data_IF_366468884575
#
_entry.id   IF_366468884575
#
_cell.length_a   1.000
_cell.length_b   1.000
_cell.length_c   1.000
_cell.angle_alpha   90.00
_cell.angle_beta   90.00
_cell.angle_gamma   90.00
#
_symmetry.space_group_name_H-M   'P 1'
#
loop_
_entity.id
_entity.type
_entity.pdbx_description
1 polymer ?
#
# COMPACT_ATOMS: atom_id res chain seq x y z
N UNK A 1 14.52 5.22 -35.91
CA UNK A 1 13.90 4.15 -35.16
C UNK A 1 14.96 3.65 -33.81
N UNK A 2 16.13 3.08 -34.07
CA UNK A 2 16.88 3.40 -32.68
C UNK A 2 17.10 4.69 -32.18
N UNK A 3 17.52 5.53 -32.50
CA UNK A 3 17.59 6.98 -31.93
C UNK A 3 16.83 7.46 -31.69
N UNK A 4 14.97 7.24 -31.76
CA UNK A 4 13.85 8.00 -30.89
C UNK A 4 13.60 6.64 -30.00
N UNK A 5 14.06 5.45 -29.44
CA UNK A 5 13.89 4.87 -28.68
C UNK A 5 14.93 4.91 -27.64
N UNK A 6 16.02 5.17 -27.92
CA UNK A 6 17.42 6.08 -27.48
C UNK A 6 16.92 7.11 -26.56
N UNK A 7 16.40 7.79 -27.22
CA UNK A 7 15.53 9.34 -26.50
C UNK A 7 14.23 9.24 -25.63
N UNK A 8 13.51 8.05 -25.98
CA UNK A 8 12.37 7.87 -25.11
C UNK A 8 13.14 7.03 -23.54
N UNK A 9 14.18 6.29 -24.04
CA UNK A 9 14.80 5.49 -22.79
C UNK A 9 15.33 6.80 -21.83
N UNK A 10 15.64 7.86 -22.30
CA UNK A 10 16.81 8.88 -21.76
C UNK A 10 15.86 10.06 -20.76
N UNK A 11 14.44 10.12 -21.57
CA UNK A 11 13.50 10.92 -21.10
C UNK A 11 13.01 10.48 -19.72
N UNK A 12 12.65 9.27 -20.28
CA UNK A 12 12.35 8.06 -19.05
C UNK A 12 12.81 8.12 -17.80
N UNK A 13 14.63 8.12 -17.85
CA UNK A 13 15.42 8.01 -16.80
C UNK A 13 15.73 9.54 -16.25
N UNK A 14 15.60 10.32 -17.21
CA UNK A 14 15.65 12.44 -16.27
C UNK A 14 14.31 12.03 -15.33
N UNK A 15 13.47 11.73 -15.50
CA UNK A 15 12.12 11.81 -15.06
C UNK A 15 12.38 10.95 -13.91
N UNK A 16 12.60 9.70 -13.70
CA UNK A 16 13.12 9.32 -13.04
C UNK A 16 13.74 9.61 -11.96
N UNK A 17 14.92 10.18 -12.25
CA UNK A 17 16.35 10.82 -11.53
C UNK A 17 15.84 12.39 -10.77
N UNK A 18 14.78 12.79 -11.32
CA UNK A 18 14.16 14.20 -10.40
C UNK A 18 13.03 13.67 -9.76
N UNK A 19 12.24 12.60 -9.71
CA UNK A 19 11.40 11.75 -8.74
C UNK A 19 12.12 11.53 -7.67
N UNK A 20 13.31 10.51 -7.50
CA UNK A 20 14.36 9.94 -6.58
C UNK A 20 15.08 10.96 -6.02
N UNK A 21 14.96 12.10 -6.48
CA UNK A 21 15.88 13.47 -6.03
C UNK A 21 14.82 13.92 -5.10
N UNK A 22 13.70 13.94 -5.16
CA UNK A 22 12.52 14.80 -4.36
C UNK A 22 12.41 14.51 -2.93
N UNK A 23 12.72 15.37 -2.00
CA UNK A 23 12.37 15.65 -0.59
C UNK A 23 11.51 14.52 -0.08
N UNK A 24 11.36 13.54 0.83
CA UNK A 24 10.31 13.39 1.54
C UNK A 24 9.65 13.83 2.31
N UNK A 25 9.05 14.59 2.48
CA UNK A 25 8.22 15.47 3.10
C UNK A 25 8.06 14.49 4.69
N UNK A 26 7.57 13.58 4.65
CA UNK A 26 6.66 12.32 5.19
C UNK A 26 7.07 11.39 5.61
N UNK A 27 8.48 10.89 5.75
CA UNK A 27 9.18 9.72 6.44
C UNK A 27 8.43 9.14 7.31
N UNK A 28 8.34 7.78 7.28
CA UNK A 28 7.63 6.82 8.28
C UNK A 28 8.57 5.86 9.11
N UNK A 29 7.91 5.86 10.30
CA UNK A 29 8.51 4.79 11.50
C UNK A 29 7.87 3.42 10.94
N UNK A 30 9.17 2.10 10.93
CA UNK A 30 8.71 0.96 10.97
C UNK A 30 7.65 0.80 11.84
N UNK A 31 6.70 0.14 12.31
CA UNK A 31 5.54 -0.08 12.68
C UNK A 31 5.56 -1.92 13.27
N UNK A 32 5.13 -1.94 14.20
CA UNK A 32 4.76 -3.67 14.89
C UNK A 32 4.08 -4.17 14.41
N UNK A 33 2.87 -3.93 13.41
CA UNK A 33 1.87 -4.29 13.37
C UNK A 33 2.32 -5.22 11.90
N UNK A 34 2.95 -4.51 11.26
CA UNK A 34 3.33 -5.08 9.82
C UNK A 34 4.25 -6.68 10.07
N UNK A 35 4.87 -6.55 11.10
CA UNK A 35 5.74 -7.95 11.38
C UNK A 35 4.45 -8.45 12.16
N UNK A 36 3.71 -8.42 12.98
CA UNK A 36 2.66 -9.41 13.18
C UNK A 36 1.70 -9.84 12.49
N UNK A 37 1.04 -9.15 11.12
CA UNK A 37 0.62 -9.09 9.83
C UNK A 37 1.13 -10.86 9.21
N UNK A 38 2.62 -10.44 9.31
CA UNK A 38 3.32 -11.13 8.13
C UNK A 38 3.61 -12.66 9.04
N UNK A 39 3.56 -13.08 10.57
CA UNK A 39 3.84 -13.57 11.10
C UNK A 39 2.55 -14.53 10.97
N UNK A 40 1.07 -14.00 11.02
CA UNK A 40 0.04 -14.52 11.28
C UNK A 40 -0.31 -14.98 9.86
N UNK A 41 -0.06 -14.54 9.14
CA UNK A 41 -0.45 -15.47 7.84
C UNK A 41 -0.49 -16.85 7.48
N UNK A 42 -1.53 -17.30 6.65
CA UNK A 42 -1.48 -18.76 6.78
C UNK A 42 -0.56 -19.10 5.49
N UNK A 43 0.28 -18.45 5.21
CA UNK A 43 1.39 -19.07 4.33
C UNK A 43 2.18 -18.02 4.82
N UNK A 44 3.92 -19.06 4.57
CA UNK A 44 5.13 -17.86 4.48
C UNK A 44 5.58 -16.81 3.51
N UNK A 45 5.84 -15.63 3.78
CA UNK A 45 6.52 -15.24 2.57
C UNK A 45 7.56 -15.51 2.03
N UNK A 46 7.76 -15.61 0.95
CA UNK A 46 9.10 -15.95 -0.27
C UNK A 46 10.51 -14.48 0.57
N UNK A 47 11.40 -15.49 0.20
CA UNK A 47 12.63 -14.93 0.98
C UNK A 47 12.82 -13.53 -0.23
N UNK A 48 12.22 -13.57 -2.07
CA UNK A 48 12.21 -12.40 -2.71
C UNK A 48 10.68 -11.23 -2.00
N UNK A 49 9.80 -11.74 -0.92
CA UNK A 49 8.78 -11.55 -0.85
C UNK A 49 9.18 -10.44 0.14
N UNK A 50 9.71 -10.66 1.09
CA UNK A 50 10.30 -10.43 2.49
C UNK A 50 11.41 -9.51 1.90
N UNK A 51 12.24 -9.33 1.01
CA UNK A 51 13.48 -8.59 0.26
C UNK A 51 13.05 -7.63 -0.09
N UNK A 52 11.79 -7.72 -0.98
CA UNK A 52 10.92 -6.99 -1.74
C UNK A 52 10.22 -5.74 -0.37
N UNK A 53 9.88 -6.12 0.73
CA UNK A 53 9.21 -5.66 1.63
C UNK A 53 10.02 -4.73 2.15
N UNK A 54 11.40 -5.19 2.59
CA UNK A 54 11.95 -4.32 3.77
C UNK A 54 12.84 -3.71 2.57
N UNK A 55 12.63 -3.43 1.47
CA UNK A 55 13.00 -2.44 0.54
C UNK A 55 12.41 -0.81 0.42
N UNK A 56 10.40 -1.62 0.74
CA UNK A 56 9.89 -0.51 0.78
C UNK A 56 9.35 -0.17 1.78
N UNK A 57 9.80 -0.71 3.36
CA UNK A 57 10.06 0.13 4.37
C UNK A 57 10.86 0.99 4.59
N UNK A 58 11.93 0.31 3.98
CA UNK A 58 13.53 1.60 3.96
C UNK A 58 13.28 2.63 3.25
N UNK A 59 12.45 2.32 2.13
CA UNK A 59 12.08 3.95 0.73
C UNK A 59 11.15 4.76 1.71
N UNK A 60 10.19 3.74 2.26
CA UNK A 60 8.72 4.92 2.92
C UNK A 60 9.83 5.70 4.26
N UNK A 61 10.99 4.88 4.66
CA UNK A 61 11.11 5.49 6.13
C UNK A 61 12.64 6.75 5.77
N UNK A 62 13.52 6.45 4.12
CA UNK A 62 13.92 7.41 3.82
C UNK A 62 13.61 8.29 3.58
N UNK A 63 15.11 9.41 3.23
CA UNK A 63 14.60 11.10 3.25
C UNK A 63 14.41 11.52 1.45
N UNK A 64 14.22 10.54 0.40
CA UNK A 64 13.64 10.60 -0.76
C UNK A 64 12.44 9.98 -1.09
N UNK A 65 11.75 10.48 -1.86
CA UNK A 65 10.00 9.96 -2.22
C UNK A 65 10.44 8.52 -2.55
N UNK A 66 9.24 8.03 -2.47
CA UNK A 66 9.24 6.44 -2.68
C UNK A 66 8.91 6.47 -3.92
N UNK A 67 9.22 5.64 -4.99
CA UNK A 67 8.80 5.59 -6.21
C UNK A 67 9.07 4.30 -6.80
N UNK A 68 8.60 2.83 -6.30
CA UNK A 68 9.23 1.46 -7.09
C UNK A 68 7.75 1.03 -7.84
N UNK A 69 8.68 0.36 -8.54
CA UNK A 69 7.37 -0.70 -9.92
C UNK A 69 7.85 -2.26 -8.57
N UNK A 70 6.97 -2.73 -8.21
CA UNK A 70 7.42 -4.13 -7.93
C UNK A 70 6.66 -5.04 -8.86
N UNK A 71 7.60 -5.87 -9.66
CA UNK A 71 7.13 -7.16 -10.76
C UNK A 71 7.13 -7.94 -10.29
N UNK A 72 6.33 -8.94 -10.90
CA UNK A 72 6.40 -10.39 -10.51
C UNK A 72 4.84 -11.00 -11.11
N UNK A 73 4.87 -12.17 -11.40
CA UNK A 73 4.13 -13.03 -11.52
C UNK A 73 2.61 -13.34 -11.29
N UNK A 74 1.37 -13.53 -11.70
CA UNK A 74 0.04 -13.44 -11.36
C UNK A 74 0.15 -14.76 -10.23
N UNK A 75 0.04 -14.43 -9.02
CA UNK A 75 -0.50 -15.14 -7.84
C UNK A 75 1.29 -14.95 -6.85
N UNK A 76 2.00 -14.08 -7.57
CA UNK A 76 3.74 -13.74 -6.53
C UNK A 76 3.47 -12.71 -5.07
N UNK A 77 2.11 -12.82 -4.94
CA UNK A 77 1.79 -12.03 -3.78
C UNK A 77 1.98 -10.98 -3.46
N UNK A 78 2.44 -10.08 -4.78
CA UNK A 78 2.44 -8.06 -4.99
C UNK A 78 1.32 -7.52 -4.21
N UNK A 79 0.21 -8.25 -3.49
CA UNK A 79 -1.15 -7.41 -2.82
C UNK A 79 -1.15 -7.34 -1.75
N UNK A 80 -0.32 -8.61 -0.85
CA UNK A 80 0.36 -8.32 0.45
C UNK A 80 1.43 -7.09 0.90
N UNK A 81 2.18 -7.20 0.07
CA UNK A 81 2.89 -5.89 -0.17
C UNK A 81 2.38 -4.96 -0.58
N UNK A 82 1.72 -4.67 -0.73
CA UNK A 82 0.82 -3.31 -0.97
C UNK A 82 -0.18 -2.58 0.16
N UNK A 83 -0.72 -3.57 0.91
CA UNK A 83 -1.47 -3.97 1.86
C UNK A 83 -0.70 -3.64 3.49
N UNK A 84 0.47 -4.09 3.64
CA UNK A 84 1.90 -3.53 4.41
C UNK A 84 2.12 -2.10 4.02
N UNK A 85 2.34 -1.80 3.10
CA UNK A 85 2.92 -0.63 2.88
C UNK A 85 1.74 0.76 3.04
N UNK A 86 0.83 0.33 2.95
CA UNK A 86 -0.99 0.92 3.41
C UNK A 86 -0.98 1.14 5.09
N UNK A 87 -0.79 -0.12 5.51
CA UNK A 87 -0.83 -0.72 6.95
C UNK A 87 0.29 0.64 7.68
N UNK A 88 1.14 0.72 7.35
CA UNK A 88 2.87 1.14 7.89
C UNK A 88 2.32 2.96 7.93
N UNK A 89 1.27 3.14 6.55
CA UNK A 89 1.42 4.19 6.36
C UNK A 89 0.33 4.68 7.16
N UNK A 90 -0.59 3.94 7.37
CA UNK A 90 -1.84 4.80 8.16
C UNK A 90 -1.56 4.67 9.55
N UNK A 91 -0.48 3.71 10.01
CA UNK A 91 0.03 3.67 11.68
C UNK A 91 0.85 4.55 11.45
N UNK A 92 1.49 5.67 10.74
CA UNK A 92 2.35 6.77 10.96
C UNK A 92 1.39 7.91 10.77
N UNK A 93 0.08 7.77 11.12
CA UNK A 93 -1.19 8.86 10.76
C UNK A 93 -1.20 9.22 9.48
N UNK A 94 -0.66 8.90 8.72
CA UNK A 94 -1.40 9.79 6.99
C UNK A 94 -2.04 8.99 6.02
N UNK A 95 -2.67 9.17 5.03
CA UNK A 95 -3.69 7.84 4.25
C UNK A 95 -3.11 7.72 3.37
N UNK A 96 -3.57 6.21 2.63
CA UNK A 96 -3.31 5.76 1.88
C UNK A 96 -4.51 4.99 1.50
N UNK A 97 -3.90 4.94 -0.41
CA UNK A 97 -4.81 4.55 -1.54
C UNK A 97 -4.05 3.60 -2.13
N UNK A 98 -5.46 2.52 -2.56
CA UNK A 98 -4.83 1.38 -3.56
C UNK A 98 -5.65 1.67 -4.93
N UNK A 99 -5.45 2.39 -5.82
CA UNK A 99 -5.82 2.15 -6.98
C UNK A 99 -5.98 0.95 -7.75
N UNK A 100 -6.82 0.45 -8.60
CA UNK A 100 -7.48 -0.63 -9.39
C UNK A 100 -7.69 -0.76 -10.71
N UNK A 101 -7.37 -1.42 -11.87
CA UNK A 101 -8.09 -0.60 -12.93
C UNK A 101 -9.27 -0.86 -13.12
N UNK A 102 -10.07 -1.74 -12.56
CA UNK A 102 -11.63 -2.01 -12.63
C UNK A 102 -12.19 -1.87 -11.21
N UNK A 103 -13.45 -1.67 -11.13
CA UNK A 103 -14.27 -1.88 -10.07
C UNK A 103 -13.77 -3.20 -9.31
N UNK A 104 -14.21 -4.05 -10.32
CA UNK A 104 -14.39 -5.26 -9.93
C UNK A 104 -12.97 -6.13 -8.53
N UNK A 105 -11.94 -5.30 -9.40
CA UNK A 105 -10.38 -5.35 -8.92
C UNK A 105 -10.32 -4.32 -7.53
N UNK A 106 -10.92 -3.02 -7.39
CA UNK A 106 -10.96 -2.79 -6.10
C UNK A 106 -11.73 -3.28 -4.87
N UNK A 107 -13.11 -4.01 -5.63
CA UNK A 107 -13.76 -4.54 -4.39
C UNK A 107 -13.16 -5.81 -3.70
N UNK A 108 -12.23 -6.50 -5.25
CA UNK A 108 -11.76 -7.87 -4.16
C UNK A 108 -10.40 -7.29 -3.72
N UNK A 109 -9.47 -6.04 -3.94
CA UNK A 109 -8.54 -5.82 -2.73
C UNK A 109 -9.22 -5.47 -1.80
N UNK A 110 -10.13 -4.31 -1.50
CA UNK A 110 -10.92 -4.18 -0.71
C UNK A 110 -11.77 -5.07 0.70
N UNK A 111 -12.05 -6.23 -0.54
CA UNK A 111 -12.62 -7.16 0.72
C UNK A 111 -11.52 -8.15 1.20
N UNK A 112 -10.23 -8.56 0.50
CA UNK A 112 -9.08 -9.11 0.94
C UNK A 112 -8.51 -8.31 1.85
N UNK A 113 -8.07 -7.29 2.31
CA UNK A 113 -7.86 -6.01 3.51
C UNK A 113 -8.86 -6.25 4.52
N UNK A 114 -9.96 -6.00 4.21
CA UNK A 114 -10.90 -6.02 5.09
C UNK A 114 -10.64 -7.35 6.01
N UNK A 115 -10.68 -8.50 5.06
CA UNK A 115 -10.79 -9.85 6.16
C UNK A 115 -9.01 -9.94 6.88
N UNK A 116 -7.86 -9.51 6.19
CA UNK A 116 -6.65 -9.36 6.82
C UNK A 116 -6.91 -8.68 8.32
N UNK A 117 -7.21 -7.45 8.35
CA UNK A 117 -7.45 -6.59 9.43
C UNK A 117 -8.58 -6.97 10.67
N UNK A 118 -9.75 -7.72 9.89
CA UNK A 118 -10.44 -8.68 10.82
C UNK A 118 -9.40 -9.80 11.68
N UNK A 119 -9.10 -10.26 10.61
CA UNK A 119 -8.44 -11.70 11.81
C UNK A 119 -7.04 -11.09 12.18
N UNK A 120 -6.73 -9.75 11.92
CA UNK A 120 -5.86 -9.29 13.48
C UNK A 120 -5.89 -8.56 14.37
N UNK A 121 -7.63 -8.20 14.69
CA UNK A 121 -8.15 -7.74 15.44
C UNK A 121 -7.41 -6.26 15.24
N UNK A 122 -7.37 -5.25 14.17
CA UNK A 122 -6.59 -4.23 13.38
C UNK A 122 -7.56 -3.59 13.96
N UNK A 123 -7.99 -2.17 14.43
CA UNK A 123 -8.65 -0.82 14.42
C UNK A 123 -7.98 -0.47 13.10
N UNK A 124 -9.26 -0.07 12.29
CA UNK A 124 -9.11 0.28 10.67
C UNK A 124 -9.98 0.81 9.90
N UNK A 125 -9.56 2.56 9.88
CA UNK A 125 -11.10 3.28 8.69
C UNK A 125 -10.75 2.65 7.50
N UNK A 126 -11.01 2.01 6.65
CA UNK A 126 -11.23 1.83 5.54
C UNK A 126 -12.70 2.27 5.01
N UNK A 127 -12.23 3.30 3.36
CA UNK A 127 -13.20 3.60 2.46
C UNK A 127 -13.31 2.47 1.35
N UNK A 128 -14.45 1.62 1.03
CA UNK A 128 -14.01 1.17 -0.77
C UNK A 128 -15.23 2.86 -1.17
N UNK A 129 -15.20 2.14 -2.76
CA UNK A 129 -16.13 2.88 -3.68
C UNK A 129 -17.62 3.46 -3.10
N UNK A 130 -18.22 2.61 -2.70
CA UNK A 130 -19.23 2.60 -2.07
C UNK A 130 -19.84 2.63 -0.26
N UNK A 131 -19.09 1.98 0.55
CA UNK A 131 -19.21 2.21 1.93
C UNK A 131 -18.00 2.46 2.74
N UNK A 132 -17.59 3.60 3.24
CA UNK A 132 -16.99 3.54 4.61
C UNK A 132 -17.20 2.61 5.81
N UNK A 133 -16.69 1.75 5.99
CA UNK A 133 -16.30 0.97 6.56
C UNK A 133 -15.22 1.15 8.13
N UNK A 134 -15.56 1.23 9.23
CA UNK A 134 -14.33 1.78 10.62
C UNK A 134 -14.30 0.70 10.82
N UNK A 135 -13.37 -0.32 11.43
CA UNK A 135 -13.00 -1.53 12.19
C UNK A 135 -12.39 -1.29 13.36
N UNK A 136 -13.47 -1.68 14.55
CA UNK A 136 -12.54 -1.38 16.00
C UNK A 136 -12.69 -2.81 16.08
N UNK A 137 -11.81 -2.99 17.61
CA UNK A 137 -11.45 -4.11 18.11
C UNK A 137 -12.50 -4.87 18.43
N UNK A 138 -13.28 -5.57 17.87
CA UNK A 138 -14.40 -6.58 17.92
C UNK A 138 -15.72 -6.25 17.69
N UNK A 139 -16.36 -4.94 16.67
CA UNK A 139 -17.61 -4.28 15.98
C UNK A 139 -17.05 -3.82 14.70
N UNK A 140 -17.93 -4.05 13.49
CA UNK A 140 -17.74 -3.58 12.78
C UNK A 140 -19.24 -2.52 12.59
N UNK A 141 -18.57 -1.64 12.48
CA UNK A 141 -19.52 -0.32 11.80
C UNK A 141 -19.85 0.42 11.18
N UNK A 142 -20.78 0.09 10.38
CA UNK A 142 -21.48 0.65 9.17
C UNK A 142 -21.71 2.20 9.07
N UNK A 143 -20.74 3.23 8.61
CA UNK A 143 -21.09 4.46 8.59
C UNK A 143 -21.81 5.21 7.57
N UNK A 144 -22.58 5.11 7.56
CA UNK A 144 -23.84 5.60 6.35
C UNK A 144 -23.26 6.91 6.37
N UNK A 145 -22.81 7.33 4.74
CA UNK A 145 -22.30 8.42 4.12
C UNK A 145 -22.54 9.78 4.67
N UNK A 146 -24.24 9.92 5.48
CA UNK A 146 -24.78 11.25 5.92
C UNK A 146 -23.94 12.56 6.60
N UNK A 147 -22.43 12.00 6.58
CA UNK A 147 -21.32 12.79 7.74
C UNK A 147 -20.68 13.74 6.81
N UNK A 148 -20.36 13.85 5.07
CA UNK A 148 -19.63 14.43 4.23
C UNK A 148 -19.79 16.03 3.84
N UNK A 149 -21.05 16.30 4.67
CA UNK A 149 -21.75 17.65 3.98
C UNK A 149 -21.47 18.81 5.00
N UNK A 150 -20.58 18.37 5.97
CA UNK A 150 -20.46 19.93 6.53
C UNK A 150 -18.24 20.13 7.09
N UNK A 151 -17.67 20.49 6.35
CA UNK A 151 -16.67 21.23 6.15
C UNK A 151 -15.90 21.88 5.10
#
# INVERSE_FOLDING_TARGET
MFDEFLLFILAVQSLKEKTEEAPNAFPMHPVWTTEQIIESLPYDLTKAQLNVWHEIERDLSGQALMSRLVQGDVGSGKTILAFLAMIMTVENGYQAVLMAPTEVLARQHFQAMEKLLQEQNIEFWASGFADRIRYRKGEKEKICADRVKRG
#
